data_IF_915099327592
#
_entry.id   IF_915099327592
#
_cell.length_a   1.000
_cell.length_b   1.000
_cell.length_c   1.000
_cell.angle_alpha   90.00
_cell.angle_beta   90.00
_cell.angle_gamma   90.00
#
_symmetry.space_group_name_H-M   'P 1'
#
loop_
_entity.id
_entity.type
_entity.pdbx_description
1 polymer ?
#
# COMPACT_ATOMS: atom_id res chain seq x y z
N UNK A 1 3.81 -13.98 4.54
CA UNK A 1 4.44 -13.41 3.29
C UNK A 1 5.21 -12.06 3.81
N UNK A 2 4.22 -11.31 4.24
CA UNK A 2 5.07 -9.95 4.23
C UNK A 2 6.62 -10.11 5.66
N UNK A 3 6.60 -10.98 6.10
CA UNK A 3 7.81 -11.28 6.77
C UNK A 3 8.86 -11.48 6.32
N UNK A 4 8.87 -11.98 4.86
CA UNK A 4 9.78 -12.32 3.77
C UNK A 4 10.61 -10.98 3.46
N UNK A 5 9.66 -9.54 3.18
CA UNK A 5 9.68 -8.64 3.14
C UNK A 5 10.30 -7.19 3.95
N UNK A 6 9.44 -7.78 5.28
CA UNK A 6 9.94 -6.28 6.18
C UNK A 6 10.66 -7.21 7.58
N UNK A 7 11.47 -6.93 7.80
CA UNK A 7 12.54 -7.95 8.63
C UNK A 7 12.25 -6.81 10.29
N UNK A 8 10.84 -6.61 10.36
CA UNK A 8 10.81 -6.16 11.96
C UNK A 8 9.42 -6.56 11.76
N UNK A 9 9.53 -7.37 13.03
CA UNK A 9 7.88 -7.83 13.17
C UNK A 9 6.88 -7.31 13.75
N UNK A 10 7.09 -5.97 14.70
CA UNK A 10 6.22 -4.92 14.94
C UNK A 10 6.02 -4.09 13.72
N UNK A 11 6.39 -3.88 12.76
CA UNK A 11 6.05 -3.37 11.59
C UNK A 11 5.02 -4.31 10.58
N UNK A 12 5.69 -5.74 10.64
CA UNK A 12 4.35 -6.82 9.36
C UNK A 12 3.37 -6.52 10.51
N UNK A 13 3.33 -6.43 11.56
CA UNK A 13 1.89 -6.44 12.99
C UNK A 13 0.85 -5.34 12.65
N UNK A 14 1.78 -4.12 12.59
CA UNK A 14 0.97 -3.23 11.92
C UNK A 14 0.78 -2.75 10.58
N UNK A 15 1.51 -3.53 9.05
CA UNK A 15 0.46 -3.42 8.23
C UNK A 15 -0.65 -4.57 7.97
N UNK A 16 -0.59 -5.43 9.29
CA UNK A 16 -1.57 -6.57 9.16
C UNK A 16 -2.84 -6.14 9.98
N UNK A 17 -2.22 -5.34 11.32
CA UNK A 17 -3.97 -4.80 11.96
C UNK A 17 -4.63 -3.31 11.14
N UNK A 18 -3.70 -2.67 10.10
CA UNK A 18 -4.76 -1.99 9.59
C UNK A 18 -5.68 -2.57 8.36
N UNK A 19 -6.61 -1.82 7.91
CA UNK A 19 -7.27 -2.05 7.20
C UNK A 19 -7.21 -2.63 5.72
N UNK A 20 -7.79 -3.54 5.19
CA UNK A 20 -6.98 -4.12 4.38
C UNK A 20 -5.82 -4.83 4.83
N UNK A 21 -5.06 -5.04 5.45
CA UNK A 21 -4.31 -5.77 5.63
C UNK A 21 -4.23 -7.63 5.23
N UNK A 22 -4.95 -8.10 5.23
CA UNK A 22 -4.92 -9.27 4.65
C UNK A 22 -5.46 -9.17 3.08
N UNK A 23 -5.60 -8.14 2.37
CA UNK A 23 -5.14 -8.05 1.14
C UNK A 23 -3.71 -7.87 0.67
N UNK A 24 -2.86 -6.84 1.23
CA UNK A 24 -1.44 -7.30 1.11
C UNK A 24 -0.92 -7.98 1.39
N UNK A 25 -1.51 -9.01 2.13
CA UNK A 25 -0.81 -10.53 1.81
C UNK A 25 -0.93 -11.02 0.53
N UNK A 26 -2.09 -11.19 -0.04
CA UNK A 26 -2.63 -11.33 -1.21
C UNK A 26 -1.52 -10.99 -2.20
N UNK A 27 -1.47 -9.41 -2.25
CA UNK A 27 -1.39 -8.85 -2.98
C UNK A 27 0.48 -8.82 -2.85
N UNK A 28 1.17 -9.15 -2.09
CA UNK A 28 2.51 -9.81 -1.99
C UNK A 28 2.72 -11.24 -2.81
N UNK A 29 1.67 -11.74 -2.58
CA UNK A 29 2.26 -13.12 -2.97
C UNK A 29 2.02 -12.54 -4.19
N UNK A 30 1.26 -12.22 -5.41
CA UNK A 30 0.79 -11.83 -6.84
C UNK A 30 2.43 -10.77 -7.20
N UNK A 31 2.82 -9.95 -6.72
CA UNK A 31 3.88 -9.27 -6.87
C UNK A 31 5.48 -10.49 -6.83
N UNK A 32 5.49 -11.32 -5.62
CA UNK A 32 6.63 -12.32 -6.06
C UNK A 32 5.76 -13.30 -7.30
N UNK A 33 5.01 -13.67 -7.64
CA UNK A 33 4.66 -14.60 -8.67
C UNK A 33 4.88 -13.63 -10.09
N UNK A 34 4.53 -12.90 -9.83
CA UNK A 34 5.59 -11.77 -11.09
C UNK A 34 6.60 -11.50 -11.00
N UNK A 35 7.22 -11.88 -10.41
CA UNK A 35 9.48 -11.77 -10.05
C UNK A 35 9.55 -10.29 -10.08
N UNK A 36 8.90 -9.34 -9.13
CA UNK A 36 9.54 -8.61 -8.84
C UNK A 36 10.58 -8.54 -8.11
N UNK A 37 11.48 -7.99 -7.68
CA UNK A 37 12.57 -7.79 -7.21
C UNK A 37 11.80 -7.11 -5.83
N UNK A 38 12.92 -7.61 -4.42
CA UNK A 38 12.72 -7.66 -3.45
C UNK A 38 12.17 -6.19 -2.90
N UNK A 39 12.75 -5.16 -2.88
CA UNK A 39 12.59 -4.19 -2.57
C UNK A 39 11.52 -3.34 -3.68
N UNK A 40 11.22 -3.76 -4.92
CA UNK A 40 9.99 -3.30 -5.81
C UNK A 40 8.98 -4.05 -4.66
N UNK A 41 8.40 -5.11 -4.08
CA UNK A 41 7.58 -5.87 -3.44
C UNK A 41 7.14 -4.70 -2.16
N UNK A 42 8.41 -4.55 -1.59
CA UNK A 42 8.27 -3.99 -0.26
C UNK A 42 7.82 -2.33 -0.52
N UNK A 43 8.43 -1.74 -1.71
CA UNK A 43 7.56 -0.24 -2.08
C UNK A 43 6.47 -0.65 -2.38
N UNK A 44 5.93 -1.60 -3.22
CA UNK A 44 4.73 -1.37 -3.73
C UNK A 44 3.80 -1.87 -2.33
N UNK A 45 4.21 -2.82 -1.67
CA UNK A 45 3.31 -2.88 -0.18
C UNK A 45 3.29 -1.74 0.40
N UNK A 46 4.09 -1.21 1.05
CA UNK A 46 4.28 0.21 1.62
C UNK A 46 2.79 1.12 1.22
N UNK A 47 3.29 1.10 -0.09
CA UNK A 47 2.11 2.39 -0.69
C UNK A 47 1.21 1.55 -1.16
N UNK A 48 0.40 0.52 -1.48
CA UNK A 48 -0.87 -0.07 -0.99
C UNK A 48 -1.39 -0.37 -0.05
N UNK A 49 -0.70 -0.04 1.61
CA UNK A 49 -0.73 0.20 2.96
C UNK A 49 -1.62 1.73 3.32
N UNK A 50 -0.45 2.21 2.53
CA UNK A 50 -1.03 3.73 2.44
C UNK A 50 -2.40 4.10 1.82
N UNK A 51 -2.63 3.48 0.56
CA UNK A 51 -3.64 4.02 -0.21
C UNK A 51 -4.97 3.43 0.70
N UNK A 52 -4.63 1.90 1.22
CA UNK A 52 -5.70 1.68 2.32
C UNK A 52 -6.31 2.27 3.77
N UNK A 53 -5.18 2.82 3.86
CA UNK A 53 -5.23 3.71 5.13
C UNK A 53 -5.97 4.81 5.09
N UNK A 54 -5.83 5.48 3.69
CA UNK A 54 -6.35 6.56 3.56
C UNK A 54 -7.92 6.59 3.23
N UNK A 55 -7.99 5.48 2.43
CA UNK A 55 -9.04 5.62 1.97
C UNK A 55 -10.41 4.60 3.10
N UNK A 56 -9.92 4.03 3.85
CA UNK A 56 -10.65 3.91 5.30
C UNK A 56 -11.16 5.05 5.67
N UNK A 57 -10.12 6.11 6.28
CA UNK A 57 -10.32 7.23 6.57
C UNK A 57 -11.35 8.26 5.62
N UNK A 58 -11.26 8.37 4.67
CA UNK A 58 -12.10 8.73 3.62
C UNK A 58 -13.76 8.44 3.67
N UNK A 59 -13.89 7.15 3.98
CA UNK A 59 -15.21 6.35 4.00
C UNK A 59 -15.05 5.72 2.74
N UNK A 60 -13.96 5.45 1.82
CA UNK A 60 -14.01 4.73 0.35
C UNK A 60 -13.85 3.48 0.50
N UNK A 61 -14.49 2.53 0.45
CA UNK A 61 -14.09 1.24 -0.11
C UNK A 61 -13.76 1.23 -1.41
N UNK A 62 -12.01 0.81 -1.80
CA UNK A 62 -11.55 0.92 -2.80
C UNK A 62 -11.80 -0.63 -3.39
N UNK A 63 -12.44 -0.84 -4.30
CA UNK A 63 -12.58 -1.80 -5.32
C UNK A 63 -10.96 -2.02 -6.11
N UNK A 64 -10.66 -2.79 -6.79
CA UNK A 64 -9.76 -3.36 -7.53
C UNK A 64 -10.15 -2.47 -8.90
N UNK A 65 -8.74 -1.83 -9.24
CA UNK A 65 -8.98 -0.19 -10.69
C UNK A 65 -9.88 0.57 -10.29
N UNK A 66 -10.67 0.92 -8.89
CA UNK A 66 -10.82 2.40 -8.61
C UNK A 66 -10.15 3.58 -9.58
N UNK A 67 -10.15 4.10 -10.54
CA UNK A 67 -9.70 4.76 -10.94
C UNK A 67 -9.70 6.64 -10.22
N UNK A 68 -11.40 6.75 -10.21
CA UNK A 68 -11.56 7.78 -9.34
C UNK A 68 -10.85 7.99 -7.38
N UNK A 69 -10.82 6.87 -7.00
CA UNK A 69 -10.39 6.43 -6.08
C UNK A 69 -8.64 6.61 -6.05
N UNK A 70 -7.79 6.24 -6.88
CA UNK A 70 -6.52 6.86 -7.02
C UNK A 70 -6.44 7.92 -7.78
N UNK A 71 -7.48 8.68 -8.40
CA UNK A 71 -7.47 10.19 -8.81
C UNK A 71 -7.44 11.19 -7.44
N UNK A 72 -8.28 10.39 -6.52
CA UNK A 72 -8.11 11.53 -5.21
C UNK A 72 -7.30 11.26 -4.13
N UNK A 73 -6.41 9.77 -4.07
CA UNK A 73 -5.48 9.60 -3.59
C UNK A 73 -4.48 10.11 -4.41
N UNK A 74 -3.80 10.40 -5.77
CA UNK A 74 -3.27 11.49 -6.16
C UNK A 74 -3.09 12.55 -5.67
N UNK A 75 -4.20 13.61 -5.63
CA UNK A 75 -4.06 14.55 -5.09
C UNK A 75 -4.06 14.83 -3.46
N UNK A 76 -4.30 14.06 -2.64
CA UNK A 76 -3.70 13.46 -1.27
C UNK A 76 -2.64 13.56 -0.96
N UNK A 77 -1.93 12.78 -2.02
CA UNK A 77 -0.09 12.41 -2.16
C UNK A 77 0.69 13.73 -2.38
N UNK A 78 -0.04 15.36 -2.69
CA UNK A 78 0.48 16.64 -2.65
C UNK A 78 0.13 16.99 -1.36
N UNK A 79 -0.28 16.55 -0.49
CA UNK A 79 -0.65 17.43 0.68
C UNK A 79 -0.36 16.55 1.79
N UNK A 80 0.39 15.06 1.80
CA UNK A 80 0.18 14.01 2.70
C UNK A 80 0.62 14.09 3.56
N UNK A 81 -0.07 14.00 5.50
CA UNK A 81 0.44 13.82 6.28
C UNK A 81 0.46 12.82 6.92
N UNK A 82 0.22 11.74 6.18
CA UNK A 82 -0.49 10.54 6.90
C UNK A 82 1.32 9.66 7.56
N UNK A 83 0.71 9.63 9.09
CA UNK A 83 1.58 9.27 9.83
C UNK A 83 2.74 7.62 9.55
N UNK A 84 4.02 7.79 9.66
CA UNK A 84 4.46 6.67 9.06
C UNK A 84 4.33 6.34 7.75
N UNK A 85 4.09 7.74 6.37
CA UNK A 85 3.99 7.32 5.27
C UNK A 85 5.02 8.62 4.46
N UNK A 86 5.84 9.35 5.34
CA UNK A 86 6.56 10.12 4.91
C UNK A 86 7.92 9.66 3.73
N UNK A 87 7.98 10.44 2.52
CA UNK A 87 8.57 10.07 2.02
C UNK A 87 8.31 9.24 0.57
N UNK A 88 7.67 8.75 0.33
CA UNK A 88 6.74 8.01 -0.78
C UNK A 88 6.81 8.75 -2.06
N UNK A 89 7.76 9.10 -3.08
CA UNK A 89 7.29 9.94 -4.44
C UNK A 89 5.87 9.31 -4.89
N UNK A 90 5.25 10.44 -5.41
CA UNK A 90 3.60 9.92 -5.27
C UNK A 90 3.49 8.94 -6.68
N UNK A 91 4.43 8.65 -7.94
CA UNK A 91 4.32 7.92 -8.84
C UNK A 91 4.48 6.39 -8.29
N UNK A 92 5.32 6.19 -7.47
CA UNK A 92 5.54 4.89 -6.81
C UNK A 92 4.59 4.31 -5.82
N UNK A 93 3.53 5.45 -4.99
CA UNK A 93 2.51 5.16 -4.35
C UNK A 93 1.42 5.09 -5.01
N UNK A 94 1.16 5.84 -6.23
CA UNK A 94 -0.14 5.33 -7.19
C UNK A 94 0.00 4.07 -7.54
N UNK A 95 1.35 3.11 -8.00
CA UNK A 95 1.84 1.85 -8.26
C UNK A 95 1.53 0.87 -7.80
N UNK A 96 1.78 1.32 -6.61
CA UNK A 96 1.63 0.30 -5.04
C UNK A 96 -0.23 0.18 -4.94
N UNK A 97 -0.67 1.56 -5.09
CA UNK A 97 -2.52 1.72 -4.66
C UNK A 97 -3.29 0.67 -5.90
N UNK A 98 -2.87 0.08 -7.33
CA UNK A 98 -3.01 -0.46 -8.31
C UNK A 98 -2.46 -2.24 -7.58
N UNK A 99 -3.79 -2.43 -6.70
CA UNK A 99 -3.41 -3.81 -6.43
C UNK A 99 -4.58 -4.65 -7.42
#
# INVERSE_FOLDING_TARGET
MLSQYFKSPSHVQRLLSRPGGSLLEGYSQYLQQRGYAKISVCTRITAASHFLYWSDGEGITPLEHDELALERFAEHLSRCQCQGFGNQRAVVSLRGARM
#
